data_IF_650327416764
#
_entry.id   IF_650327416764
#
_cell.length_a   1.000
_cell.length_b   1.000
_cell.length_c   1.000
_cell.angle_alpha   90.00
_cell.angle_beta   90.00
_cell.angle_gamma   90.00
#
_symmetry.space_group_name_H-M   'P 1'
#
loop_
_entity.id
_entity.type
_entity.pdbx_description
1 polymer ?
#
# COMPACT_ATOMS: atom_id res chain seq x y z
N UNK A 1 -13.84 20.28 23.93
CA UNK A 1 -14.52 19.07 23.54
C UNK A 1 -13.32 17.33 23.21
N UNK A 2 -13.73 16.61 23.12
CA UNK A 2 -12.90 15.69 24.01
C UNK A 2 -12.55 14.83 22.79
N UNK A 3 -11.17 14.24 22.97
CA UNK A 3 -10.21 13.41 22.21
C UNK A 3 -11.04 12.05 22.48
N UNK A 4 -11.10 10.91 21.74
CA UNK A 4 -12.12 9.40 22.19
C UNK A 4 -12.19 8.64 20.94
N UNK A 5 -11.08 7.94 21.34
CA UNK A 5 -11.45 6.49 20.88
C UNK A 5 -11.77 5.91 19.35
N UNK A 6 -10.83 5.52 18.35
CA UNK A 6 -10.82 4.06 17.97
C UNK A 6 -9.88 3.49 17.30
N UNK A 7 -10.30 2.21 18.51
CA UNK A 7 -9.73 1.10 18.40
C UNK A 7 -10.41 -0.28 17.98
N UNK A 8 -10.14 -0.49 16.56
CA UNK A 8 -11.04 -1.18 15.86
C UNK A 8 -10.59 -2.63 16.38
N UNK A 9 -11.58 -3.27 16.75
CA UNK A 9 -11.72 -4.74 17.34
C UNK A 9 -12.14 -5.33 16.01
N UNK A 10 -11.59 -6.64 15.35
CA UNK A 10 -11.22 -7.56 14.32
C UNK A 10 -12.17 -8.32 14.97
N UNK A 11 -13.42 -8.54 13.89
CA UNK A 11 -14.82 -9.70 13.73
C UNK A 11 -14.11 -11.07 13.14
N UNK A 12 -13.93 -12.16 14.18
CA UNK A 12 -13.70 -13.42 14.47
C UNK A 12 -14.43 -14.22 13.51
N UNK A 13 -15.92 -13.98 13.41
CA UNK A 13 -17.00 -14.64 13.04
C UNK A 13 -16.26 -14.76 11.11
N UNK A 14 -15.54 -13.93 10.59
CA UNK A 14 -15.68 -14.30 9.00
C UNK A 14 -14.73 -15.41 8.64
N UNK A 15 -13.51 -15.41 9.74
CA UNK A 15 -12.42 -17.16 9.55
C UNK A 15 -12.84 -17.97 9.80
N UNK A 16 -13.91 -18.20 9.92
CA UNK A 16 -14.51 -19.95 10.52
C UNK A 16 -15.00 -20.20 8.95
N UNK A 17 -15.88 -19.32 8.22
CA UNK A 17 -16.66 -19.93 7.11
C UNK A 17 -15.69 -20.19 6.12
N UNK A 18 -14.43 -19.47 6.06
CA UNK A 18 -13.43 -19.45 5.36
C UNK A 18 -12.55 -21.02 5.49
N UNK A 19 -12.54 -21.44 6.72
CA UNK A 19 -11.44 -22.47 7.01
C UNK A 19 -12.43 -23.93 6.68
N UNK A 20 -13.75 -23.19 6.94
CA UNK A 20 -14.76 -24.62 6.01
C UNK A 20 -15.18 -24.87 5.00
N UNK A 21 -14.82 -24.03 3.83
CA UNK A 21 -14.98 -24.08 2.79
C UNK A 21 -13.73 -24.75 1.99
N UNK A 22 -12.40 -24.20 2.91
CA UNK A 22 -11.28 -25.05 2.42
C UNK A 22 -11.09 -26.25 2.76
N UNK A 23 -12.06 -26.99 3.73
CA UNK A 23 -11.66 -28.26 4.37
C UNK A 23 -12.42 -28.90 3.01
N UNK A 24 -13.69 -28.74 2.60
CA UNK A 24 -14.56 -29.34 1.64
C UNK A 24 -13.92 -29.49 0.29
N UNK A 25 -12.97 -28.71 0.13
CA UNK A 25 -12.21 -28.73 -1.93
C UNK A 25 -11.07 -29.19 -1.63
N UNK A 26 -10.63 -29.50 -0.27
CA UNK A 26 -9.57 -30.45 0.07
C UNK A 26 -10.09 -31.71 0.06
N UNK A 27 -11.11 -31.94 0.58
CA UNK A 27 -11.43 -33.68 0.64
C UNK A 27 -12.09 -34.25 -0.57
N UNK A 28 -12.22 -33.57 -1.53
CA UNK A 28 -12.70 -33.97 -2.89
C UNK A 28 -11.47 -34.35 -3.92
N UNK A 29 -10.62 -33.36 -3.53
CA UNK A 29 -9.48 -33.48 -4.27
C UNK A 29 -8.68 -34.64 -3.54
N UNK A 30 -8.47 -34.80 -2.14
CA UNK A 30 -7.89 -35.92 -1.83
C UNK A 30 -8.49 -37.30 -2.43
N UNK A 31 -10.21 -37.56 -2.12
CA UNK A 31 -10.60 -38.34 -2.72
C UNK A 31 -10.31 -38.90 -3.94
N UNK A 32 -10.34 -37.67 -5.07
CA UNK A 32 -10.10 -37.68 -6.37
C UNK A 32 -8.78 -38.60 -6.52
N UNK A 33 -7.62 -38.16 -5.65
CA UNK A 33 -6.31 -38.78 -5.85
C UNK A 33 -6.21 -40.17 -5.21
N UNK A 34 -7.10 -40.47 -4.41
CA UNK A 34 -7.58 -41.51 -3.54
C UNK A 34 -7.92 -42.57 -4.40
N UNK A 35 -8.56 -42.71 -5.58
CA UNK A 35 -9.28 -43.33 -6.26
C UNK A 35 -8.44 -43.56 -7.84
N UNK A 36 -7.47 -42.47 -8.03
CA UNK A 36 -5.85 -42.35 -9.32
C UNK A 36 -4.97 -43.89 -8.60
N UNK A 37 -5.04 -43.60 -6.98
CA UNK A 37 -3.80 -44.65 -6.49
C UNK A 37 -4.15 -46.12 -6.52
N UNK A 38 -5.21 -46.27 -6.16
CA UNK A 38 -5.88 -47.50 -6.22
C UNK A 38 -5.78 -49.05 -7.42
N UNK A 39 -6.05 -48.57 -8.61
CA UNK A 39 -5.64 -49.81 -9.35
C UNK A 39 -3.92 -50.23 -9.75
N UNK A 40 -3.21 -49.64 -8.91
CA UNK A 40 -1.78 -50.11 -8.99
C UNK A 40 -1.34 -51.19 -8.43
N UNK A 41 -2.45 -51.64 -7.48
CA UNK A 41 -1.53 -52.38 -6.41
C UNK A 41 -2.35 -54.57 -6.96
N UNK A 42 -2.35 -54.40 -8.00
CA UNK A 42 -2.68 -55.79 -8.15
C UNK A 42 -1.61 -56.48 -9.27
N UNK A 43 -0.63 -56.89 -9.08
CA UNK A 43 -0.15 -57.88 -8.78
C UNK A 43 1.53 -58.11 -7.89
N UNK A 44 2.24 -58.54 -7.65
CA UNK A 44 3.45 -58.97 -7.75
C UNK A 44 4.67 -58.51 -6.80
N UNK A 45 5.33 -59.07 -5.70
CA UNK A 45 6.38 -59.41 -5.10
C UNK A 45 6.78 -58.18 -3.99
N UNK A 46 7.41 -58.39 -2.70
CA UNK A 46 6.88 -57.85 -1.59
C UNK A 46 8.51 -57.07 -0.84
N UNK A 47 9.42 -57.14 -1.97
CA UNK A 47 10.66 -56.44 -1.19
C UNK A 47 11.40 -54.82 -2.17
N UNK A 48 10.31 -54.29 -3.04
CA UNK A 48 10.88 -53.09 -3.55
C UNK A 48 9.38 -51.84 -2.72
N UNK A 49 8.50 -52.29 -2.36
CA UNK A 49 7.50 -51.67 -1.99
C UNK A 49 7.49 -50.36 -1.55
N UNK A 50 8.78 -50.42 -0.28
CA UNK A 50 9.15 -48.92 0.09
C UNK A 50 9.44 -48.17 0.14
N UNK A 51 10.43 -48.05 -1.34
CA UNK A 51 11.16 -47.36 -2.21
C UNK A 51 10.38 -46.21 -3.26
N UNK A 52 9.06 -47.31 -3.90
CA UNK A 52 8.14 -46.77 -4.66
C UNK A 52 7.02 -45.55 -3.96
N UNK A 53 6.78 -46.36 -3.15
CA UNK A 53 6.11 -44.90 -1.96
C UNK A 53 6.95 -43.68 -1.47
N UNK A 54 8.08 -43.76 -1.30
CA UNK A 54 9.18 -42.37 -1.27
C UNK A 54 9.44 -41.51 -2.10
N UNK A 55 9.29 -42.07 -3.80
CA UNK A 55 9.76 -41.39 -4.64
C UNK A 55 8.34 -40.53 -5.26
N UNK A 56 7.22 -41.24 -4.93
CA UNK A 56 6.13 -40.53 -4.93
C UNK A 56 5.34 -39.47 -4.52
N UNK A 57 5.61 -39.80 -3.06
CA UNK A 57 5.33 -38.49 -2.09
C UNK A 57 6.46 -37.29 -2.54
N UNK A 58 7.79 -37.72 -2.75
CA UNK A 58 8.59 -36.97 -3.30
C UNK A 58 8.32 -36.13 -4.31
N UNK A 59 7.77 -36.95 -5.29
CA UNK A 59 7.71 -36.17 -6.73
C UNK A 59 5.94 -35.51 -6.47
N UNK A 60 4.95 -36.10 -5.89
CA UNK A 60 4.22 -35.47 -5.23
C UNK A 60 4.12 -33.47 -4.80
N UNK A 61 5.42 -33.92 -3.96
CA UNK A 61 5.73 -32.40 -2.45
C UNK A 61 6.14 -31.44 -3.84
N UNK A 62 6.94 -31.91 -4.58
CA UNK A 62 7.86 -31.28 -5.83
C UNK A 62 6.49 -30.30 -6.59
N UNK A 63 5.44 -30.93 -7.03
CA UNK A 63 4.46 -30.42 -7.80
C UNK A 63 3.50 -29.36 -6.69
N UNK A 64 3.80 -29.70 -5.50
CA UNK A 64 2.72 -28.61 -4.53
C UNK A 64 3.88 -27.07 -4.54
N UNK A 65 4.97 -27.09 -4.55
CA UNK A 65 6.11 -26.45 -4.77
C UNK A 65 6.23 -25.78 -5.99
N UNK A 66 5.59 -26.65 -7.04
CA UNK A 66 5.98 -25.87 -8.23
C UNK A 66 4.83 -25.42 -8.54
N UNK A 67 3.28 -25.74 -8.35
CA UNK A 67 2.23 -24.82 -8.54
C UNK A 67 1.92 -24.09 -7.58
N UNK A 68 2.54 -23.89 -6.83
CA UNK A 68 2.65 -22.66 -5.59
C UNK A 68 3.13 -21.28 -6.56
N UNK A 69 4.15 -21.58 -7.34
CA UNK A 69 4.88 -20.53 -7.89
C UNK A 69 4.33 -20.00 -9.62
N UNK A 70 3.27 -20.87 -9.90
CA UNK A 70 2.91 -20.74 -11.54
C UNK A 70 1.52 -19.50 -11.41
N UNK A 71 1.26 -19.31 -10.41
CA UNK A 71 -0.41 -18.40 -10.22
C UNK A 71 0.33 -16.32 -10.17
N UNK A 72 1.33 -16.39 -10.82
CA UNK A 72 1.79 -15.31 -11.21
C UNK A 72 0.71 -14.57 -12.38
N UNK A 73 -0.15 -14.26 -12.49
CA UNK A 73 -1.25 -13.59 -13.16
C UNK A 73 -0.74 -12.09 -14.23
N UNK A 74 -0.06 -12.21 -15.16
CA UNK A 74 1.31 -11.40 -15.65
C UNK A 74 -0.05 -10.26 -16.01
N UNK A 75 -1.21 -10.21 -16.10
CA UNK A 75 -2.28 -8.84 -16.48
C UNK A 75 -2.44 -7.65 -16.27
N UNK A 76 -1.97 -8.17 -14.30
CA UNK A 76 -2.04 -7.16 -13.41
C UNK A 76 -0.91 -6.03 -13.54
N UNK A 77 -0.21 -5.50 -13.89
CA UNK A 77 1.18 -5.02 -13.82
C UNK A 77 1.27 -3.52 -14.25
N UNK A 78 0.74 -3.54 -15.37
CA UNK A 78 0.63 -2.10 -16.46
C UNK A 78 -0.63 -1.60 -15.74
N UNK A 79 -1.99 -2.15 -15.33
CA UNK A 79 -2.49 -1.24 -15.04
C UNK A 79 -2.42 -0.68 -13.24
N UNK A 80 -1.56 -1.19 -12.78
CA UNK A 80 -1.21 -1.00 -11.48
C UNK A 80 0.10 0.11 -11.59
N UNK A 81 1.22 -0.58 -12.25
CA UNK A 81 2.33 0.73 -11.99
C UNK A 81 1.16 2.00 -12.86
N UNK A 82 0.32 2.19 -13.76
CA UNK A 82 -0.15 3.24 -13.98
C UNK A 82 -0.78 3.80 -12.90
N UNK A 83 -1.44 3.17 -12.29
CA UNK A 83 -2.36 3.72 -11.15
C UNK A 83 -1.27 4.49 -9.71
N UNK A 84 -0.32 3.66 -9.68
CA UNK A 84 0.45 4.22 -8.22
C UNK A 84 1.36 5.77 -9.45
N UNK A 85 1.74 5.39 -10.68
CA UNK A 85 2.34 6.26 -11.34
C UNK A 85 1.54 7.93 -11.21
N UNK A 86 -0.14 7.74 -11.46
CA UNK A 86 -0.30 8.96 -11.59
C UNK A 86 -0.80 9.39 -10.13
N UNK A 87 -0.72 8.42 -9.07
CA UNK A 87 -0.98 9.49 -7.61
C UNK A 87 0.54 9.43 -7.34
N UNK A 88 1.75 9.03 -7.84
CA UNK A 88 3.13 10.05 -7.60
C UNK A 88 2.77 11.42 -8.21
N UNK A 89 2.60 11.46 -9.54
CA UNK A 89 2.35 12.66 -10.34
C UNK A 89 1.50 13.50 -9.57
N UNK A 90 0.25 13.66 -9.20
CA UNK A 90 -0.54 14.25 -8.47
C UNK A 90 -0.35 14.68 -7.26
N UNK A 91 0.87 13.86 -6.54
CA UNK A 91 1.11 14.30 -5.02
C UNK A 91 2.44 15.29 -5.28
N UNK A 92 3.18 15.34 -6.49
CA UNK A 92 4.37 15.84 -6.94
C UNK A 92 3.54 17.05 -7.45
N UNK A 93 2.56 17.03 -8.22
CA UNK A 93 1.82 18.46 -8.31
C UNK A 93 1.40 19.11 -7.08
N UNK A 94 0.87 18.45 -6.13
CA UNK A 94 0.59 18.89 -5.00
C UNK A 94 1.68 19.77 -4.04
N UNK A 95 3.06 19.22 -4.18
CA UNK A 95 4.05 19.41 -3.60
C UNK A 95 4.71 20.55 -4.49
N UNK A 96 4.62 20.73 -5.07
CA UNK A 96 5.10 22.13 -6.18
C UNK A 96 4.24 23.33 -5.75
N UNK A 97 2.74 23.16 -5.60
CA UNK A 97 1.81 23.90 -5.37
C UNK A 97 2.21 24.23 -4.00
N UNK A 98 2.73 23.37 -2.70
CA UNK A 98 3.03 23.81 -1.16
C UNK A 98 4.08 24.71 -1.46
N UNK A 99 5.14 24.39 -2.25
CA UNK A 99 6.46 25.11 -2.78
C UNK A 99 6.22 26.62 -2.97
N UNK A 100 4.91 26.63 -4.02
CA UNK A 100 4.85 27.79 -4.63
C UNK A 100 4.11 29.01 -3.16
N UNK A 101 3.16 28.35 -2.68
CA UNK A 101 2.94 28.83 -1.64
C UNK A 101 3.61 29.49 -0.18
N UNK A 102 4.67 28.49 0.20
CA UNK A 102 5.68 28.52 1.06
C UNK A 102 6.57 30.34 0.44
N UNK A 103 6.38 30.17 -1.09
CA UNK A 103 7.51 31.02 -1.63
C UNK A 103 6.56 32.63 -1.17
N UNK A 104 5.34 32.87 -1.46
CA UNK A 104 4.20 33.70 -1.30
C UNK A 104 4.30 33.93 0.06
N UNK A 105 4.43 33.05 0.98
CA UNK A 105 4.26 33.64 2.57
C UNK A 105 5.44 34.32 3.12
N UNK A 106 6.41 33.54 2.72
CA UNK A 106 7.93 34.16 2.99
C UNK A 106 8.41 35.68 2.20
N UNK A 107 8.26 35.50 1.30
CA UNK A 107 8.32 37.02 0.19
C UNK A 107 7.91 37.55 -0.32
N UNK A 108 6.71 37.37 -0.49
CA UNK A 108 5.92 38.65 -1.16
C UNK A 108 5.20 39.45 0.20
N UNK A 109 5.67 40.26 -0.14
CA UNK A 109 5.36 41.99 1.32
C UNK A 109 3.74 42.41 0.69
N UNK A 110 3.29 41.66 -0.03
CA UNK A 110 1.60 41.95 -0.80
C UNK A 110 0.51 41.37 -0.63
N UNK A 111 1.37 39.94 -0.15
CA UNK A 111 0.02 38.53 -0.02
C UNK A 111 -1.05 38.80 0.66
N UNK A 112 -2.55 39.57 -0.03
CA UNK A 112 -3.90 38.99 0.76
C UNK A 112 -3.72 37.97 1.82
N UNK A 113 -4.15 38.20 3.17
CA UNK A 113 -4.51 36.90 4.01
C UNK A 113 -5.38 36.02 3.43
N UNK A 114 -6.66 37.11 3.32
CA UNK A 114 -7.48 35.73 2.38
C UNK A 114 -6.87 35.08 0.91
N UNK A 115 -6.12 35.50 0.17
CA UNK A 115 -5.88 34.42 -1.02
C UNK A 115 -5.05 34.09 -0.54
N UNK A 116 -3.95 34.09 0.53
CA UNK A 116 -3.47 32.82 1.29
C UNK A 116 -4.29 31.66 1.39
N UNK A 117 -5.05 31.86 2.45
CA UNK A 117 -5.92 31.02 3.39
C UNK A 117 -6.56 30.39 1.91
N UNK A 118 -7.34 30.47 1.18
CA UNK A 118 -7.77 30.21 -0.04
C UNK A 118 -7.47 29.06 -0.92
N UNK A 119 -6.13 29.78 -1.19
CA UNK A 119 -4.96 28.69 -1.93
C UNK A 119 -4.77 27.38 -0.90
N UNK A 120 -4.47 27.57 0.33
CA UNK A 120 -4.08 26.65 1.63
C UNK A 120 -5.35 26.06 1.58
N UNK A 121 -6.72 26.35 1.34
CA UNK A 121 -7.85 25.61 1.38
C UNK A 121 -7.61 24.91 0.60
N UNK A 122 -7.70 25.35 -0.73
CA UNK A 122 -7.85 24.75 -1.83
C UNK A 122 -6.93 23.63 -2.20
N UNK A 123 -5.08 23.24 -1.96
CA UNK A 123 -4.53 22.49 -1.82
C UNK A 123 -5.28 21.27 -0.27
N UNK A 124 -5.15 21.56 0.67
CA UNK A 124 -5.76 20.64 1.46
C UNK A 124 -7.42 19.67 0.84
N UNK A 125 -7.76 20.67 0.34
CA UNK A 125 -8.94 19.68 -0.47
C UNK A 125 -8.84 19.18 -1.56
N UNK A 126 -7.55 18.74 -2.38
CA UNK A 126 -7.17 18.27 -3.48
C UNK A 126 -6.24 17.04 -3.10
N UNK A 127 -5.58 17.49 -1.54
CA UNK A 127 -4.60 16.27 -1.11
C UNK A 127 -5.50 15.48 -0.40
N UNK A 128 -6.91 15.71 -0.09
CA UNK A 128 -7.95 15.19 0.50
C UNK A 128 -8.97 13.91 -0.59
N UNK A 129 -8.73 14.72 -1.41
CA UNK A 129 -9.50 13.79 -2.38
C UNK A 129 -8.76 12.70 -3.12
N UNK A 130 -7.34 13.07 -3.24
CA UNK A 130 -5.86 11.75 -3.34
C UNK A 130 -6.32 10.97 -2.20
N UNK A 131 -5.98 11.33 -0.86
CA UNK A 131 -6.18 10.21 -0.22
C UNK A 131 -7.40 9.53 0.10
N UNK A 132 -8.54 10.05 -0.37
CA UNK A 132 -9.73 9.50 -0.29
C UNK A 132 -9.66 7.98 -1.67
N UNK A 133 -9.70 8.47 -2.97
CA UNK A 133 -8.92 7.98 -3.89
C UNK A 133 -7.96 6.79 -3.68
N UNK A 134 -6.72 7.17 -2.87
CA UNK A 134 -6.09 6.24 -2.72
C UNK A 134 -6.33 5.40 -1.61
N UNK A 135 -7.14 5.48 -0.41
CA UNK A 135 -8.08 4.86 0.56
C UNK A 135 -8.93 3.74 -0.09
N UNK A 136 -10.04 3.91 -1.19
CA UNK A 136 -10.52 3.44 -2.18
C UNK A 136 -10.24 2.38 -2.91
N UNK A 137 -8.95 2.94 -3.46
CA UNK A 137 -7.94 1.48 -4.33
C UNK A 137 -7.49 0.49 -3.38
N UNK A 138 -6.81 0.86 -2.01
CA UNK A 138 -6.35 0.50 -1.00
C UNK A 138 -7.03 -0.78 -0.27
N UNK A 139 -8.16 -0.88 -0.34
CA UNK A 139 -9.30 -1.26 0.46
C UNK A 139 -9.50 -2.29 -0.85
N UNK A 140 -9.55 -1.93 -2.18
CA UNK A 140 -9.67 -2.76 -3.17
C UNK A 140 -8.44 -3.95 -2.97
N UNK A 141 -7.37 -3.85 -2.57
CA UNK A 141 -6.45 -4.71 -2.62
C UNK A 141 -6.45 -5.55 -1.95
N UNK A 142 -5.64 -7.09 -2.37
CA UNK A 142 -5.04 -8.12 -1.45
C UNK A 142 -4.38 -7.59 -0.09
N UNK A 143 -4.19 -7.92 0.66
CA UNK A 143 -3.76 -7.64 2.21
C UNK A 143 -2.43 -7.69 2.01
N UNK A 144 -1.86 -8.34 0.87
CA UNK A 144 -0.15 -9.04 0.74
C UNK A 144 0.60 -8.60 -0.53
N UNK A 145 -0.47 -7.91 -0.91
CA UNK A 145 0.11 -7.16 -3.19
C UNK A 145 1.20 -6.44 -2.49
N UNK A 146 1.71 -5.96 -3.38
CA UNK A 146 2.88 -5.62 -3.75
C UNK A 146 2.39 -4.08 -3.60
N UNK A 147 1.20 -3.91 -4.32
CA UNK A 147 0.30 -2.36 -4.93
C UNK A 147 0.01 -1.83 -3.52
N UNK A 148 -0.36 -2.68 -2.60
CA UNK A 148 -0.79 -2.25 -1.28
C UNK A 148 0.42 -1.50 -0.31
N UNK A 149 1.44 -2.46 -0.78
CA UNK A 149 2.65 -1.95 0.06
C UNK A 149 2.88 -0.45 -0.16
N UNK A 150 3.01 -0.55 -2.26
CA UNK A 150 3.49 1.01 -1.95
C UNK A 150 2.68 2.01 -1.67
N UNK A 151 1.13 1.72 -1.84
CA UNK A 151 0.45 3.08 -1.09
C UNK A 151 0.13 2.97 0.26
N UNK A 152 0.65 2.22 0.98
CA UNK A 152 1.22 2.86 2.43
C UNK A 152 2.32 3.65 2.67
N UNK A 153 3.44 3.77 1.72
CA UNK A 153 4.40 4.40 1.63
C UNK A 153 3.91 5.75 0.88
N UNK A 154 2.82 5.72 0.06
CA UNK A 154 2.43 6.88 -1.02
C UNK A 154 1.64 7.88 0.17
N UNK A 155 0.68 6.83 1.28
CA UNK A 155 -0.07 7.47 2.72
C UNK A 155 0.95 8.22 3.14
N UNK A 156 2.57 8.03 3.76
CA UNK A 156 2.95 8.83 4.57
C UNK A 156 3.68 9.44 3.62
N UNK A 157 3.74 9.83 2.58
CA UNK A 157 4.08 11.12 1.71
C UNK A 157 2.91 12.10 1.83
N UNK A 158 1.65 11.47 1.62
CA UNK A 158 0.54 12.61 1.81
C UNK A 158 0.61 13.19 3.64
N UNK A 159 0.78 12.03 4.50
CA UNK A 159 1.08 12.93 5.75
C UNK A 159 2.24 14.20 5.68
N UNK A 160 3.26 13.34 5.14
CA UNK A 160 4.27 14.63 5.33
C UNK A 160 4.19 15.92 4.75
N UNK A 161 3.15 15.95 3.01
CA UNK A 161 2.88 17.22 2.73
C UNK A 161 1.67 18.06 3.67
N UNK A 162 0.89 17.03 4.43
CA UNK A 162 -0.34 17.20 5.50
C UNK A 162 0.70 18.67 5.70
N UNK A 163 1.67 18.09 6.67
CA UNK A 163 2.84 18.18 8.21
C UNK A 163 3.26 19.66 6.91
N UNK A 164 3.76 19.70 5.99
CA UNK A 164 4.22 20.77 5.46
C UNK A 164 3.42 22.03 5.78
N UNK A 165 2.17 21.68 5.03
CA UNK A 165 0.72 22.42 5.06
C UNK A 165 0.43 22.78 6.43
N UNK A 166 0.78 22.29 7.49
CA UNK A 166 0.55 22.74 8.87
C UNK A 166 0.95 24.01 9.51
N UNK A 167 2.87 23.40 8.57
CA UNK A 167 3.53 24.46 8.87
C UNK A 167 3.46 25.76 8.13
N UNK A 168 2.93 25.63 7.42
CA UNK A 168 2.90 27.22 6.51
C UNK A 168 1.51 27.87 7.52
N UNK A 169 0.48 27.05 7.12
CA UNK A 169 -0.78 27.31 8.25
C UNK A 169 -0.15 28.60 9.39
N UNK A 170 0.94 27.57 9.94
CA UNK A 170 1.42 28.17 11.67
C UNK A 170 1.95 29.37 11.21
N UNK A 171 2.86 29.60 9.85
CA UNK A 171 3.43 30.38 9.84
C UNK A 171 2.78 31.92 9.88
N UNK A 172 2.02 32.05 9.07
CA UNK A 172 1.10 33.03 9.06
C UNK A 172 0.61 33.40 9.93
N UNK A 173 0.49 33.12 10.77
CA UNK A 173 -0.32 33.37 12.29
C UNK A 173 0.92 34.48 13.46
N UNK A 174 2.23 33.33 13.40
CA UNK A 174 3.26 33.81 14.07
C UNK A 174 4.03 35.11 13.65
N UNK A 175 4.07 35.81 15.30
CA UNK A 175 4.71 37.48 14.63
C UNK A 175 6.06 37.43 15.17
N UNK A 176 6.70 35.88 16.16
CA UNK A 176 8.07 35.74 16.61
C UNK A 176 9.32 35.62 15.39
N UNK A 177 10.21 36.53 14.97
CA UNK A 177 11.30 35.78 13.95
C UNK A 177 11.76 34.38 14.56
N UNK A 178 11.80 33.74 15.55
CA UNK A 178 12.58 33.46 16.15
C UNK A 178 11.75 31.33 15.84
N UNK A 179 10.47 31.90 16.01
CA UNK A 179 9.55 30.93 15.85
C UNK A 179 9.13 30.65 14.54
N UNK A 180 9.16 31.73 13.73
CA UNK A 180 9.32 31.75 12.12
C UNK A 180 10.37 30.78 11.68
N UNK A 181 11.35 30.95 12.41
CA UNK A 181 12.35 30.33 11.45
C UNK A 181 12.19 28.61 11.80
N UNK A 182 11.79 28.29 13.09
CA UNK A 182 11.24 27.10 13.37
C UNK A 182 10.26 26.57 12.63
N UNK A 183 9.74 27.17 12.50
CA UNK A 183 8.20 26.63 11.64
C UNK A 183 8.44 26.37 10.49
N UNK A 184 9.47 27.55 9.62
CA UNK A 184 10.16 27.24 8.36
C UNK A 184 11.20 25.76 8.26
N UNK A 185 12.09 25.92 9.33
CA UNK A 185 13.21 24.21 9.48
C UNK A 185 12.03 23.09 9.15
N UNK A 186 10.92 23.21 10.21
CA UNK A 186 9.83 21.51 9.87
C UNK A 186 9.37 21.83 8.69
N UNK A 187 8.57 22.82 8.23
CA UNK A 187 8.43 22.63 6.90
C UNK A 187 8.91 22.21 5.72
N UNK A 188 10.55 22.65 6.08
CA UNK A 188 11.81 21.82 4.92
C UNK A 188 12.19 20.65 5.40
N UNK A 189 11.84 20.08 6.48
CA UNK A 189 12.11 18.87 6.91
C UNK A 189 10.68 17.57 6.16
N UNK A 190 10.03 18.39 6.67
CA UNK A 190 8.30 17.69 6.11
C UNK A 190 8.76 17.39 3.89
N UNK A 191 9.14 18.54 4.00
CA UNK A 191 9.15 18.81 2.11
C UNK A 191 10.24 17.83 1.64
N UNK A 192 11.34 17.72 2.38
CA UNK A 192 12.62 17.29 1.87
C UNK A 192 11.91 15.51 2.15
N UNK A 193 11.40 15.00 3.35
CA UNK A 193 10.68 13.37 3.62
C UNK A 193 10.05 13.36 2.36
N UNK A 194 9.26 14.00 2.27
CA UNK A 194 7.88 13.94 0.95
C UNK A 194 8.60 13.36 -0.35
N UNK A 195 9.33 14.51 -0.38
CA UNK A 195 10.35 13.97 -1.94
C UNK A 195 10.96 12.59 -1.55
N UNK A 196 11.60 12.39 -0.69
CA UNK A 196 12.11 11.70 -0.30
C UNK A 196 11.51 9.93 -0.45
N UNK A 197 10.03 10.07 0.39
CA UNK A 197 9.30 9.00 0.22
C UNK A 197 8.59 8.63 -1.47
N UNK A 198 8.33 9.96 -1.78
CA UNK A 198 7.72 10.08 -3.24
C UNK A 198 8.94 8.57 -4.39
N UNK A 199 9.96 9.36 -4.36
CA UNK A 199 11.14 9.17 -5.53
C UNK A 199 11.60 7.56 -4.77
N UNK A 200 11.29 7.73 -3.29
CA UNK A 200 11.42 5.46 -3.40
C UNK A 200 10.06 4.74 -3.76
N UNK A 201 9.10 5.60 -3.66
CA UNK A 201 8.14 4.68 -4.56
C UNK A 201 8.55 4.41 -6.45
N UNK A 202 8.85 5.69 -6.38
CA UNK A 202 8.74 6.03 -8.10
C UNK A 202 10.36 4.70 -8.46
N UNK A 203 11.09 4.92 -7.55
CA UNK A 203 12.53 3.98 -7.80
C UNK A 203 11.77 2.10 -7.63
N UNK A 204 10.67 2.05 -6.72
CA UNK A 204 10.70 0.81 -6.28
C UNK A 204 9.59 0.64 -7.95
N UNK A 205 8.93 1.11 -8.37
CA UNK A 205 7.71 1.01 -9.87
C UNK A 205 9.18 1.36 -11.13
N UNK A 206 10.04 1.37 -10.77
CA UNK A 206 10.94 1.44 -12.07
C UNK A 206 11.82 -0.20 -11.97
N UNK A 207 11.95 -0.64 -10.91
CA UNK A 207 12.73 -1.82 -10.91
C UNK A 207 11.10 -3.44 -11.13
N UNK A 208 10.07 -2.82 -11.30
CA UNK A 208 9.22 -3.89 -11.94
C UNK A 208 8.76 -3.98 -13.05
#
# INVERSE_FOLDING_TARGET
MSCGDYLLCYDFNHVHKYCQSLKDNRSDFIHKIFLFVNPIYKKGKVQNKMKFKSYVLMFMASILVFTSSLSATTIKDDTYKKTISNYIEELSVLQNQIFALAHKATFSSSSSSSSFNTELDAIYNNLNKIYESMTVYYNALSPRSIERRNLLVLFNAVNLLRGSLFQLDKLNDTQSSLEKMTILENYFGFKLEANNTINNVRSLLSQL
#
